data_IF_499126100218
#
_entry.id   IF_499126100218
#
_cell.length_a   1.000
_cell.length_b   1.000
_cell.length_c   1.000
_cell.angle_alpha   90.00
_cell.angle_beta   90.00
_cell.angle_gamma   90.00
#
_symmetry.space_group_name_H-M   'P 1'
#
loop_
_entity.id
_entity.type
_entity.pdbx_description
1 polymer ?
#
# COMPACT_ATOMS: atom_id res chain seq x y z
N UNK A 1 -14.68 -7.81 -7.22
CA UNK A 1 -16.03 -6.94 -7.71
C UNK A 1 -17.02 -6.72 -6.26
N UNK A 2 -17.43 -7.98 -6.03
CA UNK A 2 -18.63 -8.35 -4.90
C UNK A 2 -18.19 -8.54 -3.78
N UNK A 3 -17.34 -8.02 -3.31
CA UNK A 3 -16.35 -7.45 -2.09
C UNK A 3 -16.65 -5.61 -2.15
N UNK A 4 -16.61 -5.46 -3.02
CA UNK A 4 -16.35 -3.56 -3.40
C UNK A 4 -18.35 -3.32 -3.28
N UNK A 5 -19.00 -4.31 -3.72
CA UNK A 5 -20.39 -3.96 -4.19
C UNK A 5 -21.40 -4.43 -3.03
N UNK A 6 -20.29 -5.40 -1.64
CA UNK A 6 -20.99 -5.51 -0.79
C UNK A 6 -21.13 -4.52 0.31
N UNK A 7 -19.57 -4.21 0.24
CA UNK A 7 -18.84 -2.64 0.83
C UNK A 7 -20.59 -1.29 1.02
N UNK A 8 -20.31 -1.02 -0.61
CA UNK A 8 -21.03 -0.21 -1.08
C UNK A 8 -22.44 -0.25 -0.39
N UNK A 9 -23.15 -1.15 -0.24
CA UNK A 9 -24.63 -1.70 0.35
C UNK A 9 -24.24 -1.43 1.80
N UNK A 10 -23.76 -1.57 2.39
CA UNK A 10 -23.10 -1.61 3.62
C UNK A 10 -22.91 0.16 4.28
N UNK A 11 -22.41 0.39 3.46
CA UNK A 11 -21.82 2.19 3.39
C UNK A 11 -23.06 3.35 3.30
N UNK A 12 -24.89 2.47 2.71
CA UNK A 12 -25.53 3.33 2.19
C UNK A 12 -26.18 3.80 3.69
N UNK A 13 -25.99 5.32 3.53
CA UNK A 13 -26.60 5.94 4.88
C UNK A 13 -25.63 6.04 5.77
N UNK A 14 -24.69 5.40 6.04
CA UNK A 14 -23.50 5.57 6.89
C UNK A 14 -22.31 5.97 6.35
N UNK A 15 -21.91 6.72 5.08
CA UNK A 15 -20.55 6.82 4.28
C UNK A 15 -19.31 7.80 5.06
N UNK A 16 -20.32 8.53 5.85
CA UNK A 16 -19.80 9.63 6.66
C UNK A 16 -19.03 8.70 8.26
N UNK A 17 -19.00 7.39 8.47
CA UNK A 17 -19.12 6.56 9.66
C UNK A 17 -17.57 6.22 9.13
N UNK A 18 -17.17 6.23 7.73
CA UNK A 18 -16.37 4.99 7.59
C UNK A 18 -14.91 6.23 6.67
N UNK A 19 -14.01 5.63 6.70
CA UNK A 19 -12.56 6.20 6.35
C UNK A 19 -12.39 5.25 5.19
N UNK A 20 -12.25 5.82 4.10
CA UNK A 20 -12.22 4.92 2.90
C UNK A 20 -10.74 5.08 2.26
N UNK A 21 -9.91 3.90 1.68
CA UNK A 21 -9.15 3.75 1.07
C UNK A 21 -9.42 3.17 -0.48
N UNK A 22 -8.68 3.44 -1.72
CA UNK A 22 -8.97 2.83 -2.85
C UNK A 22 -7.77 3.20 -4.01
N UNK A 23 -7.37 1.40 -4.50
CA UNK A 23 -6.20 1.45 -4.77
C UNK A 23 -6.36 2.13 -6.33
N UNK A 24 -5.53 3.42 -6.83
CA UNK A 24 -5.38 3.88 -8.27
C UNK A 24 -4.78 2.52 -8.70
N UNK A 25 -4.58 2.42 -10.49
CA UNK A 25 -3.31 1.34 -10.76
C UNK A 25 -3.85 -0.26 -10.86
N UNK A 26 -5.13 -0.34 -10.11
CA UNK A 26 -5.16 -1.87 -10.05
C UNK A 26 -7.22 -1.43 -10.65
N UNK A 27 -7.18 -2.20 -11.61
CA UNK A 27 -8.64 -2.93 -12.11
C UNK A 27 -8.89 -4.12 -12.34
N UNK A 28 -9.92 -4.10 -12.08
CA UNK A 28 -10.76 -6.14 -12.77
C UNK A 28 -10.79 -5.97 -14.02
N UNK A 29 -10.09 -6.74 -14.77
CA UNK A 29 -10.26 -7.10 -15.92
C UNK A 29 -9.87 -8.37 -16.58
N UNK A 30 -10.79 -9.34 -17.20
CA UNK A 30 -11.07 -10.91 -17.54
C UNK A 30 -11.04 -11.61 -16.23
N UNK A 31 -11.48 -11.37 -15.07
CA UNK A 31 -12.05 -12.04 -14.12
C UNK A 31 -10.95 -11.94 -12.87
N UNK A 32 -10.17 -10.80 -13.02
CA UNK A 32 -8.66 -11.38 -12.06
C UNK A 32 -8.49 -9.42 -12.15
N UNK A 33 -7.89 -9.32 -10.92
CA UNK A 33 -7.11 -7.84 -10.40
C UNK A 33 -5.87 -7.80 -11.78
N UNK A 34 -5.78 -7.07 -12.43
CA UNK A 34 -4.93 -6.30 -13.40
C UNK A 34 -4.41 -4.96 -13.00
N UNK A 35 -2.75 -4.96 -12.71
CA UNK A 35 -2.13 -3.85 -12.58
C UNK A 35 -1.35 -3.09 -13.77
N UNK A 36 -2.08 -1.49 -13.59
CA UNK A 36 -1.98 -0.85 -14.74
C UNK A 36 -1.42 0.80 -14.54
N UNK A 37 -0.70 1.05 -15.54
CA UNK A 37 -0.16 2.45 -15.69
C UNK A 37 -0.62 3.17 -16.83
N UNK A 38 -1.51 2.16 -17.62
CA UNK A 38 -2.60 3.43 -18.37
C UNK A 38 -3.41 3.73 -17.72
N UNK A 39 -3.34 5.40 -18.34
CA UNK A 39 -4.23 6.50 -17.61
C UNK A 39 -5.33 6.08 -17.94
N UNK A 40 -5.83 6.16 -19.07
CA UNK A 40 -7.64 5.35 -19.27
C UNK A 40 -8.00 4.30 -18.99
N UNK A 41 -7.70 3.12 -18.33
CA UNK A 41 -7.38 2.20 -17.60
C UNK A 41 -7.71 2.56 -16.18
N UNK A 42 -6.41 3.73 -15.58
CA UNK A 42 -6.90 4.03 -13.87
C UNK A 42 -7.97 4.66 -14.00
N UNK A 43 -8.09 5.99 -14.79
CA UNK A 43 -9.91 6.55 -14.90
C UNK A 43 -11.18 5.59 -14.76
N UNK A 44 -11.42 4.75 -16.00
CA UNK A 44 -12.27 3.50 -16.05
C UNK A 44 -12.37 3.35 -14.55
N UNK A 45 -11.08 2.67 -14.11
CA UNK A 45 -10.78 1.84 -12.55
C UNK A 45 -11.23 2.67 -11.30
N UNK A 46 -11.24 3.44 -11.39
CA UNK A 46 -11.69 4.53 -10.18
C UNK A 46 -13.27 4.82 -10.27
N UNK A 47 -13.53 5.37 -11.43
CA UNK A 47 -15.16 5.39 -11.57
C UNK A 47 -15.59 4.22 -11.23
N UNK A 48 -15.30 2.86 -11.64
CA UNK A 48 -16.29 1.54 -11.22
C UNK A 48 -15.80 1.46 -9.74
N UNK A 49 -15.20 1.95 -9.27
CA UNK A 49 -14.49 1.66 -7.76
C UNK A 49 -15.26 2.58 -7.13
N UNK A 50 -15.60 3.86 -7.19
CA UNK A 50 -16.69 4.95 -6.75
C UNK A 50 -18.20 4.12 -6.80
N UNK A 51 -18.42 3.65 -7.62
CA UNK A 51 -20.06 3.13 -8.52
C UNK A 51 -20.36 2.20 -7.45
N UNK A 52 -19.42 1.04 -7.44
CA UNK A 52 -19.78 -0.15 -6.69
C UNK A 52 -19.56 0.51 -5.39
N UNK A 53 -18.83 1.44 -4.54
CA UNK A 53 -18.61 1.52 -3.09
C UNK A 53 -19.74 2.57 -3.29
N UNK A 54 -20.71 2.88 -4.19
CA UNK A 54 -21.82 3.75 -4.12
C UNK A 54 -21.65 5.23 -3.24
N UNK A 55 -20.15 5.52 -3.22
CA UNK A 55 -20.25 6.62 -3.41
C UNK A 55 -19.06 7.64 -3.96
N UNK A 56 -18.97 8.83 -4.17
CA UNK A 56 -18.32 10.34 -4.60
C UNK A 56 -17.30 9.95 -4.68
N UNK A 57 -16.68 9.93 -3.61
CA UNK A 57 -15.22 10.24 -2.63
C UNK A 57 -14.48 9.17 -2.01
N UNK A 58 -13.38 9.53 -1.52
CA UNK A 58 -12.70 8.50 -0.97
C UNK A 58 -11.47 9.60 -0.30
N UNK A 59 -11.38 9.26 1.25
CA UNK A 59 -10.26 9.84 1.89
C UNK A 59 -8.57 9.11 1.35
N UNK A 60 -8.88 7.93 1.19
CA UNK A 60 -7.15 7.95 0.31
C UNK A 60 -7.18 7.38 -1.33
N UNK A 61 -6.59 8.42 -2.25
CA UNK A 61 -6.74 7.39 -3.57
C UNK A 61 -4.97 7.40 -3.45
N UNK A 62 -5.21 5.83 -3.38
CA UNK A 62 -3.30 4.74 -2.79
C UNK A 62 -3.24 4.63 -4.30
N UNK A 63 -2.07 4.91 -4.79
CA UNK A 63 -1.14 5.17 -6.02
C UNK A 63 -0.16 3.40 -5.84
N UNK A 64 -0.85 2.80 -6.40
CA UNK A 64 -0.60 1.09 -6.24
C UNK A 64 1.01 0.72 -6.70
N UNK A 65 1.72 -0.34 -5.91
CA UNK A 65 2.83 -1.08 -5.91
C UNK A 65 4.00 0.11 -7.38
N UNK A 66 4.79 0.88 -6.21
CA UNK A 66 5.53 1.65 -6.46
C UNK A 66 6.83 1.25 -5.57
N UNK A 67 7.17 -0.04 -6.48
CA UNK A 67 8.62 -0.85 -5.71
C UNK A 67 9.84 -0.56 -6.09
N UNK A 68 10.26 0.83 -6.83
CA UNK A 68 11.46 1.03 -6.95
C UNK A 68 11.48 2.72 -7.54
N UNK A 69 12.80 2.99 -7.94
CA UNK A 69 13.37 4.79 -7.53
C UNK A 69 12.90 4.81 -9.42
N UNK A 70 13.01 4.28 -10.31
CA UNK A 70 12.34 3.80 -11.50
C UNK A 70 10.71 4.11 -11.74
N UNK A 71 9.86 2.79 -11.08
CA UNK A 71 8.55 2.86 -10.66
C UNK A 71 8.01 4.49 -10.40
N UNK A 72 8.93 5.28 -9.03
CA UNK A 72 8.55 6.05 -8.32
C UNK A 72 8.66 7.72 -9.67
N UNK A 73 9.89 7.35 -10.29
CA UNK A 73 10.13 8.44 -11.20
C UNK A 73 8.43 8.66 -12.82
N UNK A 74 8.42 7.45 -12.99
CA UNK A 74 7.23 7.09 -14.10
C UNK A 74 6.20 7.45 -13.24
N UNK A 75 5.77 7.38 -12.22
CA UNK A 75 4.59 7.64 -11.36
C UNK A 75 4.48 9.29 -11.79
N UNK A 76 5.35 9.87 -10.98
CA UNK A 76 5.75 11.32 -10.09
C UNK A 76 5.78 12.08 -11.73
N UNK A 77 6.56 11.58 -12.52
CA UNK A 77 6.76 12.85 -13.94
C UNK A 77 5.54 12.49 -14.79
N UNK A 78 4.26 11.45 -14.56
CA UNK A 78 3.83 10.57 -14.99
C UNK A 78 2.48 10.97 -15.15
N UNK A 79 1.39 10.51 -16.42
CA UNK A 79 -0.24 10.76 -16.28
C UNK A 79 -0.36 10.32 -14.82
N UNK A 80 -0.03 9.50 -13.92
CA UNK A 80 -0.87 8.87 -12.83
C UNK A 80 -1.22 9.92 -11.86
N UNK A 81 0.32 10.85 -11.64
CA UNK A 81 0.28 11.57 -10.05
C UNK A 81 -0.32 12.92 -10.78
N UNK A 82 -0.57 13.43 -12.16
CA UNK A 82 -1.50 14.35 -12.71
C UNK A 82 -2.17 14.05 -12.41
N UNK A 83 -3.02 12.46 -12.71
CA UNK A 83 -4.49 12.51 -12.13
C UNK A 83 -5.32 12.30 -10.74
N UNK A 84 -3.87 11.68 -10.09
CA UNK A 84 -3.92 11.82 -8.34
C UNK A 84 -4.42 13.67 -8.18
N UNK A 85 -3.55 13.88 -8.94
CA UNK A 85 -3.99 15.79 -8.54
C UNK A 85 -4.97 15.83 -8.68
N UNK A 86 -5.81 15.95 -10.06
CA UNK A 86 -7.12 16.07 -10.63
C UNK A 86 -8.59 16.15 -9.81
N UNK A 87 -7.90 14.75 -9.12
CA UNK A 87 -9.04 13.56 -8.41
C UNK A 87 -8.92 14.50 -7.14
N UNK A 88 -7.52 15.09 -6.46
CA UNK A 88 -7.71 15.60 -5.23
C UNK A 88 -7.95 17.15 -5.84
N UNK A 89 -8.08 17.66 -6.34
CA UNK A 89 -8.47 19.12 -6.77
C UNK A 89 -10.08 19.31 -7.11
N UNK A 90 -10.63 18.08 -7.14
CA UNK A 90 -11.66 17.58 -7.59
C UNK A 90 -12.91 17.12 -6.44
N UNK A 91 -12.21 17.26 -5.04
CA UNK A 91 -12.40 16.30 -3.84
C UNK A 91 -13.40 14.83 -3.88
N UNK A 92 -12.81 14.21 -5.11
CA UNK A 92 -12.92 13.00 -5.38
C UNK A 92 -11.82 12.01 -4.60
N UNK A 93 -10.83 12.68 -4.11
CA UNK A 93 -10.04 12.04 -2.68
C UNK A 93 -9.28 13.27 -2.11
N UNK A 94 -9.56 12.94 -1.14
CA UNK A 94 -9.40 13.72 0.13
C UNK A 94 -7.43 13.76 0.68
N UNK A 95 -6.72 12.81 0.27
CA UNK A 95 -5.38 12.35 -0.03
C UNK A 95 -5.15 11.74 -0.92
N UNK A 96 -3.52 11.91 -1.58
CA UNK A 96 -2.99 10.60 -2.03
C UNK A 96 -2.10 10.18 -1.34
N UNK A 97 -1.80 8.87 -1.58
CA UNK A 97 -1.54 8.09 -1.17
C UNK A 97 -0.48 7.07 -1.98
N UNK A 98 0.21 6.12 -1.03
CA UNK A 98 1.11 5.06 -2.17
C UNK A 98 1.52 3.99 -1.42
N UNK A 99 1.47 3.11 -2.06
CA UNK A 99 1.91 1.57 -1.85
C UNK A 99 3.07 1.33 -2.29
N UNK A 100 3.91 0.78 -1.29
CA UNK A 100 5.33 0.34 -1.50
C UNK A 100 6.04 -1.50 -0.32
N UNK A 101 6.93 -1.49 -1.19
CA UNK A 101 7.30 -2.94 -0.53
C UNK A 101 8.75 -2.34 -0.37
N UNK A 102 9.58 -1.11 -1.22
CA UNK A 102 10.83 -0.57 -0.94
C UNK A 102 10.87 0.52 -0.32
N UNK A 103 11.77 0.77 1.02
CA UNK A 103 11.72 1.55 1.90
C UNK A 103 12.01 3.06 0.93
N UNK A 104 13.44 2.92 -0.21
CA UNK A 104 13.92 3.78 -0.65
C UNK A 104 12.97 4.49 -2.00
N UNK A 105 12.26 3.49 -2.45
CA UNK A 105 11.04 4.19 -3.45
C UNK A 105 10.36 4.69 -1.85
N UNK A 106 9.53 4.49 -0.99
CA UNK A 106 9.11 4.87 -0.27
C UNK A 106 9.51 6.54 0.45
N UNK A 107 10.97 6.31 0.32
CA UNK A 107 11.47 7.93 0.70
C UNK A 107 11.00 8.67 -0.03
N UNK A 108 12.01 8.17 -1.50
CA UNK A 108 11.90 9.39 -2.51
C UNK A 108 10.06 9.98 -2.58
N UNK A 109 9.57 8.95 -2.56
CA UNK A 109 7.83 9.51 -2.13
C UNK A 109 7.34 10.19 -1.11
N UNK A 110 8.04 9.94 -0.41
CA UNK A 110 7.62 10.86 0.75
C UNK A 110 8.23 12.51 1.01
N UNK A 111 9.55 12.50 0.29
CA UNK A 111 10.40 13.53 -0.44
C UNK A 111 10.05 14.57 -1.01
N UNK A 112 8.73 14.10 -1.73
CA UNK A 112 8.44 14.84 -2.69
C UNK A 112 7.06 15.89 -2.09
N UNK A 113 6.38 15.26 -1.00
CA UNK A 113 5.62 16.32 0.49
C UNK A 113 4.15 16.12 -0.50
N UNK A 114 4.18 15.19 -1.42
CA UNK A 114 2.94 15.29 -2.52
C UNK A 114 1.91 13.61 -1.27
N UNK A 115 3.22 13.13 -1.08
CA UNK A 115 2.19 11.68 -0.58
C UNK A 115 1.95 12.11 0.89
N UNK A 116 0.64 11.64 1.17
CA UNK A 116 -0.31 11.87 2.67
C UNK A 116 -0.20 10.66 3.56
N UNK A 117 -0.38 9.72 2.85
CA UNK A 117 -0.94 8.46 3.32
C UNK A 117 -0.01 7.57 2.33
N UNK A 118 1.22 6.56 3.31
CA UNK A 118 1.50 5.48 2.87
C UNK A 118 1.04 4.37 3.36
N UNK A 119 0.88 3.09 2.55
CA UNK A 119 0.90 1.88 2.93
C UNK A 119 2.27 0.81 2.54
N UNK A 120 2.39 0.47 3.56
CA UNK A 120 3.87 0.19 3.43
C UNK A 120 3.84 -1.43 4.32
N UNK A 121 4.47 -2.37 4.00
CA UNK A 121 4.55 -3.65 4.45
C UNK A 121 5.65 -3.67 5.95
N UNK A 122 5.27 -3.70 6.64
CA UNK A 122 5.46 -3.95 8.30
C UNK A 122 4.57 -5.08 9.17
N UNK A 123 5.86 -6.08 9.60
CA UNK A 123 6.33 -6.75 10.12
C UNK A 123 7.64 -7.16 10.74
N UNK A 124 7.74 -7.90 11.69
CA UNK A 124 8.40 -8.40 12.53
C UNK A 124 9.47 -8.93 11.56
N UNK A 125 9.72 -9.57 10.29
CA UNK A 125 10.24 -10.27 9.41
C UNK A 125 10.83 -8.95 8.42
N UNK A 126 9.84 -8.69 8.04
CA UNK A 126 9.99 -7.45 6.84
C UNK A 126 11.26 -6.29 7.59
N UNK A 127 11.21 -6.24 8.73
CA UNK A 127 11.60 -4.85 9.27
C UNK A 127 13.04 -5.43 9.40
N UNK A 128 13.13 -6.48 10.11
CA UNK A 128 15.10 -7.17 9.73
C UNK A 128 15.41 -7.76 8.97
N UNK A 129 14.71 -7.76 7.52
CA UNK A 129 15.47 -8.21 6.27
C UNK A 129 15.59 -6.69 5.45
N UNK A 130 16.68 -7.12 4.87
CA UNK A 130 17.69 -6.31 3.88
C UNK A 130 16.25 -5.40 3.19
N UNK A 131 16.39 -4.35 2.86
CA UNK A 131 16.26 -3.33 1.91
C UNK A 131 16.26 -4.03 0.27
N UNK A 132 15.29 -4.29 -0.79
CA UNK A 132 15.65 -4.47 -1.99
C UNK A 132 14.51 -4.14 -2.75
N UNK A 133 14.50 -4.22 -4.30
CA UNK A 133 13.82 -4.09 -5.48
C UNK A 133 13.02 -5.06 -5.03
N UNK A 134 13.36 -6.55 -5.45
CA UNK A 134 12.39 -7.28 -5.89
C UNK A 134 11.54 -7.83 -4.16
N UNK A 135 10.63 -7.46 -4.36
CA UNK A 135 9.51 -7.61 -3.47
C UNK A 135 8.85 -8.85 -3.26
N UNK A 136 9.03 -9.85 -4.55
CA UNK A 136 8.97 -11.09 -5.18
C UNK A 136 9.67 -12.24 -4.04
N UNK A 137 11.46 -11.24 -3.62
CA UNK A 137 11.79 -12.29 -2.69
C UNK A 137 11.66 -12.22 -1.58
N UNK A 138 10.47 -11.41 -0.41
CA UNK A 138 10.36 -10.91 0.71
C UNK A 138 9.61 -12.71 0.61
N UNK A 139 8.87 -13.24 -0.52
CA UNK A 139 7.63 -14.57 -0.13
C UNK A 139 8.81 -15.83 -0.81
N UNK A 140 9.88 -15.75 -0.68
CA UNK A 140 10.81 -16.44 -0.97
C UNK A 140 11.21 -17.31 0.51
N UNK A 141 10.72 -18.44 0.74
CA UNK A 141 11.18 -19.22 2.23
C UNK A 141 12.85 -19.34 2.24
N UNK A 142 13.62 -18.78 1.49
CA UNK A 142 15.16 -18.75 1.88
C UNK A 142 15.55 -17.67 1.92
N UNK A 143 14.88 -16.39 1.92
CA UNK A 143 15.13 -15.39 2.77
C UNK A 143 15.14 -15.35 4.31
N UNK A 144 14.43 -16.13 4.41
CA UNK A 144 13.76 -16.23 5.72
C UNK A 144 14.68 -16.56 6.88
N UNK A 145 15.75 -17.25 6.21
CA UNK A 145 16.99 -17.75 6.64
C UNK A 145 18.32 -17.75 7.28
N UNK A 146 18.11 -15.72 7.28
CA UNK A 146 19.39 -15.20 7.88
C UNK A 146 19.09 -14.94 9.12
N UNK A 147 20.04 -14.57 9.81
CA UNK A 147 20.20 -13.92 11.06
C UNK A 147 19.48 -12.66 10.77
N UNK A 148 17.79 -12.69 12.11
CA UNK A 148 17.27 -11.76 12.13
C UNK A 148 18.01 -10.63 13.26
N UNK A 149 18.36 -9.93 12.88
CA UNK A 149 19.91 -8.91 14.02
C UNK A 149 19.06 -7.61 14.52
N UNK A 150 18.60 -6.73 13.23
CA UNK A 150 18.28 -5.48 13.86
C UNK A 150 17.35 -4.92 12.63
N UNK A 151 16.66 -3.99 12.83
CA UNK A 151 15.87 -3.38 11.43
C UNK A 151 16.94 -2.91 11.12
N UNK A 152 16.38 -3.04 9.18
CA UNK A 152 17.03 -1.96 8.25
C UNK A 152 17.19 -0.61 8.18
N UNK A 153 18.40 -0.25 8.11
CA UNK A 153 18.05 1.35 8.56
C UNK A 153 17.46 2.18 7.30
N UNK A 154 17.44 1.34 6.46
CA UNK A 154 16.46 2.35 5.50
C UNK A 154 15.19 2.27 5.98
N UNK A 155 14.21 1.45 6.29
CA UNK A 155 12.96 1.24 7.04
C UNK A 155 13.18 1.97 8.46
N UNK A 156 13.64 2.24 9.33
CA UNK A 156 13.80 3.13 10.31
C UNK A 156 13.82 4.66 9.86
N UNK A 157 14.71 5.23 8.83
CA UNK A 157 14.65 6.69 8.10
C UNK A 157 13.69 6.61 7.91
N UNK A 158 12.61 5.58 6.57
CA UNK A 158 11.53 6.06 5.92
C UNK A 158 10.44 6.02 7.66
N UNK A 159 10.62 5.23 8.28
CA UNK A 159 9.58 5.59 9.52
C UNK A 159 9.28 6.88 10.17
N UNK A 160 10.94 7.50 10.48
CA UNK A 160 11.28 8.53 11.27
C UNK A 160 10.86 9.78 9.83
N UNK A 161 10.80 9.77 8.66
CA UNK A 161 10.33 10.61 8.18
C UNK A 161 9.24 10.73 7.71
N UNK A 162 8.72 9.87 7.48
CA UNK A 162 6.96 9.82 7.68
C UNK A 162 6.67 10.36 9.14
N UNK A 163 6.99 10.18 9.97
CA UNK A 163 6.76 10.68 11.24
C UNK A 163 6.64 12.59 11.67
N UNK A 164 8.20 13.13 11.04
CA UNK A 164 8.49 14.15 10.89
C UNK A 164 8.07 15.17 9.40
N UNK A 165 7.40 14.07 8.74
CA UNK A 165 6.65 15.08 7.57
C UNK A 165 5.11 14.73 7.72
N UNK A 166 4.83 14.28 8.86
CA UNK A 166 2.99 14.40 9.12
C UNK A 166 2.22 13.10 8.08
N UNK A 167 2.89 12.20 7.33
CA UNK A 167 2.55 11.59 6.53
C UNK A 167 2.13 10.41 7.55
N UNK A 168 0.64 9.88 7.12
CA UNK A 168 0.18 8.69 7.83
C UNK A 168 0.79 7.27 7.21
N UNK A 169 0.93 6.22 8.21
CA UNK A 169 1.61 5.01 7.58
C UNK A 169 0.14 4.19 7.93
N UNK A 170 -0.53 2.91 6.91
CA UNK A 170 -0.90 1.82 6.65
C UNK A 170 -0.13 0.93 6.57
N UNK A 171 -0.56 -0.28 7.69
CA UNK A 171 0.22 -1.38 7.77
C UNK A 171 -0.69 -2.85 6.25
N UNK A 172 0.33 -3.09 5.65
CA UNK A 172 -0.22 -4.23 5.20
C UNK A 172 0.93 -5.30 5.67
N UNK A 173 0.44 -6.75 4.86
CA UNK A 173 1.02 -7.92 5.78
C UNK A 173 1.65 -7.78 6.95
N UNK A 174 1.24 -7.48 7.84
CA UNK A 174 1.09 -7.34 9.24
C UNK A 174 1.54 -8.78 9.89
N UNK A 175 0.81 -9.71 9.04
CA UNK A 175 1.84 -11.32 9.92
C UNK A 175 1.65 -12.07 9.15
N UNK A 176 2.77 -11.17 7.92
CA UNK A 176 3.75 -12.03 7.04
C UNK A 176 3.11 -13.00 5.98
N UNK A 177 1.76 -12.47 5.53
CA UNK A 177 0.73 -13.50 4.64
C UNK A 177 -0.09 -14.69 5.58
N UNK A 178 0.30 -14.29 6.58
CA UNK A 178 0.18 -15.89 7.45
C UNK A 178 1.07 -16.87 8.13
N UNK A 179 2.09 -16.47 7.73
CA UNK A 179 3.72 -17.06 7.82
C UNK A 179 4.25 -17.15 9.44
N UNK A 180 3.77 -15.92 10.09
CA UNK A 180 3.79 -15.53 10.99
C UNK A 180 3.24 -16.09 12.41
N UNK A 181 2.69 -16.53 11.92
CA UNK A 181 1.46 -17.57 12.84
C UNK A 181 1.36 -19.14 12.82
N UNK A 182 2.35 -19.66 11.58
CA UNK A 182 2.63 -21.00 11.71
C UNK A 182 3.54 -21.20 12.43
N UNK A 183 3.63 -22.43 13.35
CA UNK A 183 5.17 -22.83 13.78
C UNK A 183 5.91 -23.62 12.98
N UNK A 184 5.93 -24.16 11.51
CA UNK A 184 6.40 -24.17 10.78
C UNK A 184 7.40 -22.77 9.59
N UNK A 185 6.03 -22.07 9.70
CA UNK A 185 6.42 -21.38 8.22
C UNK A 185 7.31 -19.98 8.77
N UNK A 186 6.84 -19.65 10.42
CA UNK A 186 7.68 -18.79 11.24
C UNK A 186 9.76 -18.63 11.23
N UNK A 187 9.53 -17.57 10.86
CA UNK A 187 11.41 -17.67 10.76
C UNK A 187 11.71 -17.46 12.55
N UNK A 188 10.73 -16.54 13.00
CA UNK A 188 11.40 -17.36 14.85
C UNK A 188 11.01 -18.55 15.21
N UNK A 189 11.17 -19.25 14.63
CA UNK A 189 11.08 -20.46 15.34
C UNK A 189 10.10 -20.85 16.25
N UNK A 190 8.61 -20.76 15.95
CA UNK A 190 7.55 -20.50 16.86
C UNK A 190 6.89 -19.64 16.09
N UNK A 191 5.58 -20.52 16.20
CA UNK A 191 4.18 -19.36 15.64
C UNK A 191 4.34 -17.86 16.68
N UNK A 192 3.74 -16.87 16.08
CA UNK A 192 3.86 -15.82 16.77
C UNK A 192 2.40 -15.52 17.14
N UNK A 193 2.02 -15.14 17.93
CA UNK A 193 0.21 -14.30 18.62
C UNK A 193 -0.06 -13.20 17.33
N UNK A 194 -0.76 -12.64 17.21
CA UNK A 194 -1.49 -11.59 16.10
C UNK A 194 -1.09 -10.39 17.19
N UNK A 195 -0.90 -10.38 18.78
CA UNK A 195 -0.98 -9.09 19.65
C UNK A 195 0.85 -9.14 19.48
N UNK A 196 1.52 -10.20 19.28
CA UNK A 196 3.04 -9.71 18.85
C UNK A 196 3.73 -9.60 17.69
N UNK A 197 2.62 -9.83 16.57
CA UNK A 197 3.06 -9.27 15.10
C UNK A 197 2.45 -7.33 15.20
N UNK A 198 1.67 -7.19 16.10
CA UNK A 198 1.70 -5.72 16.14
C UNK A 198 2.09 -4.60 17.22
N UNK A 199 2.42 -5.00 17.85
CA UNK A 199 3.61 -4.87 18.97
C UNK A 199 4.88 -4.57 18.85
#
# INVERSE_FOLDING_TARGET
PDLRDRIGKMLKGRREEYFLQGHLCTIWKDGQYKRTRQIDEVREGFEDMLQRLCTDSLEVGMIHYVDSLKDWKEVYEGPVMQYARELKAQGKIRHIGLSSHNPEAAMEAVKSREIEVLMFSINPCYDLQPAGENCEALWDDKNYKGDLVNMDPAREELYEMCSKQGVGITVMKAFGGGDLLSEELSPAGRALTPSQCIH
#
